data_IF_208919334258
#
_entry.id   IF_208919334258
#
_cell.length_a   1.000
_cell.length_b   1.000
_cell.length_c   1.000
_cell.angle_alpha   90.00
_cell.angle_beta   90.00
_cell.angle_gamma   90.00
#
_symmetry.space_group_name_H-M   'P 1'
#
loop_
_entity.id
_entity.type
_entity.pdbx_description
1 polymer ?
#
# COMPACT_ATOMS: atom_id res chain seq x y z
N UNK A 1 -13.21 10.05 -27.37
CA UNK A 1 -13.56 8.78 -26.20
C UNK A 1 -13.29 9.71 -24.96
N UNK A 2 -13.98 10.71 -24.39
CA UNK A 2 -13.58 11.65 -22.76
C UNK A 2 -13.98 10.91 -21.88
N UNK A 3 -13.35 9.93 -20.86
CA UNK A 3 -13.82 9.39 -20.01
C UNK A 3 -14.30 10.65 -18.95
N UNK A 4 -15.76 10.43 -18.81
CA UNK A 4 -16.19 11.30 -17.50
C UNK A 4 -15.96 10.96 -16.05
N UNK A 5 -15.00 11.57 -15.28
CA UNK A 5 -14.36 11.11 -14.26
C UNK A 5 -15.70 11.91 -13.08
N UNK A 6 -16.49 12.52 -13.72
CA UNK A 6 -17.56 13.24 -12.38
C UNK A 6 -18.58 11.89 -11.65
N UNK A 7 -18.37 10.86 -12.27
CA UNK A 7 -18.85 9.67 -11.80
C UNK A 7 -17.91 8.37 -11.37
N UNK A 8 -16.84 8.72 -11.65
CA UNK A 8 -15.25 7.68 -10.54
C UNK A 8 -16.07 8.07 -9.28
N UNK A 9 -16.34 7.06 -8.24
CA UNK A 9 -16.67 7.01 -7.22
C UNK A 9 -15.72 7.92 -6.37
N UNK A 10 -15.55 9.18 -6.35
CA UNK A 10 -14.62 10.58 -6.11
C UNK A 10 -14.51 10.59 -4.51
N UNK A 11 -14.64 9.01 -4.03
CA UNK A 11 -14.32 8.87 -2.32
C UNK A 11 -13.78 7.25 -2.53
N UNK A 12 -12.48 7.39 -2.66
CA UNK A 12 -11.30 6.77 -2.21
C UNK A 12 -10.95 7.68 -1.20
N UNK A 13 -11.61 7.15 -0.05
CA UNK A 13 -11.55 8.30 1.61
C UNK A 13 -10.15 7.84 1.87
N UNK A 14 -9.08 8.69 1.48
CA UNK A 14 -7.47 8.15 1.82
C UNK A 14 -7.79 7.94 3.43
N UNK A 15 -8.51 8.54 4.11
CA UNK A 15 -8.73 8.13 5.18
C UNK A 15 -8.83 6.80 5.52
N UNK A 16 -10.51 5.77 5.02
CA UNK A 16 -10.80 4.81 5.06
C UNK A 16 -9.36 3.43 4.30
N UNK A 17 -8.64 3.99 3.38
CA UNK A 17 -7.73 3.34 2.52
C UNK A 17 -6.33 3.62 3.52
N UNK A 18 -6.17 2.82 5.02
CA UNK A 18 -5.33 3.17 5.59
C UNK A 18 -4.16 1.90 5.43
N UNK A 19 -3.81 1.72 4.21
CA UNK A 19 -2.66 0.64 3.82
C UNK A 19 -1.39 0.35 4.45
N UNK A 20 -1.12 1.67 5.59
CA UNK A 20 -0.19 1.44 6.39
C UNK A 20 -0.44 0.91 7.17
N UNK A 21 -1.60 1.49 8.22
CA UNK A 21 -2.32 0.04 8.96
C UNK A 21 -2.52 -1.33 8.84
N UNK A 22 -3.37 -1.11 7.43
CA UNK A 22 -3.39 -2.38 6.69
C UNK A 22 -2.81 -3.53 6.56
N UNK A 23 -1.42 -3.02 6.10
CA UNK A 23 -0.06 -3.41 6.14
C UNK A 23 0.53 -3.73 6.91
N UNK A 24 0.92 -2.70 8.48
CA UNK A 24 1.45 -2.46 9.31
C UNK A 24 2.81 -2.61 8.73
N UNK A 25 2.99 -1.03 8.03
CA UNK A 25 3.99 -0.50 7.53
C UNK A 25 4.45 0.40 8.22
N UNK A 26 6.28 -0.46 8.66
CA UNK A 26 6.75 0.66 9.64
C UNK A 26 8.01 1.33 9.31
N UNK A 27 7.99 2.81 9.42
CA UNK A 27 9.41 3.92 9.32
C UNK A 27 9.97 2.99 9.79
N UNK A 28 11.06 2.68 9.71
CA UNK A 28 12.65 2.22 10.22
C UNK A 28 13.38 3.42 9.89
N UNK A 29 13.66 4.26 9.31
CA UNK A 29 15.01 5.34 9.13
C UNK A 29 14.07 6.31 8.09
N UNK A 30 14.60 7.59 7.77
CA UNK A 30 14.30 8.38 7.32
C UNK A 30 15.34 9.44 7.51
N UNK A 31 15.94 9.96 6.02
CA UNK A 31 16.81 10.94 5.84
C UNK A 31 16.28 11.98 4.48
N UNK A 32 17.16 12.82 4.07
CA UNK A 32 17.36 13.38 2.81
C UNK A 32 17.41 12.49 2.00
N UNK A 33 16.21 12.16 0.96
CA UNK A 33 16.80 11.29 -0.19
C UNK A 33 16.55 9.85 -0.03
N UNK A 34 16.79 9.61 1.37
CA UNK A 34 16.04 8.35 1.71
C UNK A 34 15.62 7.69 2.89
N UNK A 35 14.54 6.80 2.44
CA UNK A 35 13.67 5.82 3.22
C UNK A 35 14.08 4.86 3.41
N UNK A 36 13.72 3.61 4.98
CA UNK A 36 13.87 2.14 4.94
C UNK A 36 12.48 2.65 6.02
N UNK A 37 11.66 1.51 5.27
CA UNK A 37 10.27 1.19 5.33
C UNK A 37 10.40 -0.81 5.49
N UNK A 38 9.65 -1.11 6.45
CA UNK A 38 9.42 -2.43 6.70
C UNK A 38 7.89 -2.97 6.74
N UNK A 39 7.72 -3.99 6.27
CA UNK A 39 6.39 -4.48 6.16
C UNK A 39 6.19 -6.33 6.99
N UNK A 40 5.71 -6.27 7.94
CA UNK A 40 5.79 -8.03 8.54
C UNK A 40 5.46 -8.75 7.78
N UNK A 41 5.89 -10.22 7.72
CA UNK A 41 5.12 -11.45 7.26
C UNK A 41 4.04 -11.61 7.81
N UNK A 42 2.69 -11.79 7.31
CA UNK A 42 1.53 -12.22 7.81
C UNK A 42 0.58 -13.00 6.84
N UNK A 43 -0.03 -14.37 7.39
CA UNK A 43 -0.40 -15.05 6.19
C UNK A 43 -1.28 -14.43 5.48
N UNK A 44 -2.05 -13.57 6.08
CA UNK A 44 -3.09 -12.63 5.80
C UNK A 44 -3.11 -11.90 4.66
N UNK A 45 -1.99 -11.41 4.00
CA UNK A 45 -0.99 -10.72 3.17
C UNK A 45 -0.58 -11.20 2.06
N UNK A 46 -0.34 -13.34 1.94
CA UNK A 46 -0.41 -13.94 1.01
C UNK A 46 -1.50 -14.54 0.21
N UNK A 47 -0.52 -14.16 -1.36
CA UNK A 47 -2.09 -14.82 -2.62
C UNK A 47 -2.31 -16.34 -2.31
N UNK A 48 -2.95 -16.96 -3.45
CA UNK A 48 -2.88 -17.70 -3.51
C UNK A 48 -1.75 -19.17 -3.77
N UNK A 49 -1.07 -19.04 -3.67
CA UNK A 49 0.39 -19.37 -3.73
C UNK A 49 1.22 -19.66 -2.53
N UNK A 50 0.27 -19.00 -1.70
CA UNK A 50 0.96 -18.71 0.08
C UNK A 50 2.36 -17.14 -0.20
N UNK A 51 2.88 -17.14 -1.28
CA UNK A 51 3.68 -15.59 -1.43
C UNK A 51 2.89 -14.18 -1.15
N UNK A 52 3.97 -13.50 -0.76
CA UNK A 52 3.48 -12.16 -0.09
C UNK A 52 2.73 -11.70 -1.36
N UNK A 53 1.90 -11.43 -1.20
CA UNK A 53 0.57 -10.93 -2.55
C UNK A 53 1.71 -9.68 -3.04
N UNK A 54 1.17 -9.45 -4.79
CA UNK A 54 2.00 -8.52 -5.52
C UNK A 54 1.67 -7.29 -5.19
N UNK A 55 0.47 -7.07 -4.83
CA UNK A 55 0.06 -5.51 -4.56
C UNK A 55 0.44 -5.30 -3.10
N UNK A 56 0.66 -5.84 -1.92
CA UNK A 56 1.03 -5.56 -0.94
C UNK A 56 2.78 -5.42 -1.17
N UNK A 57 3.37 -5.94 -2.44
CA UNK A 57 4.97 -5.41 -1.81
C UNK A 57 4.86 -4.20 -2.88
N UNK A 58 3.79 -3.76 -3.85
CA UNK A 58 3.54 -2.93 -4.45
C UNK A 58 3.29 -1.57 -3.77
N UNK A 59 2.64 -2.05 -2.84
CA UNK A 59 2.64 -1.00 -1.72
C UNK A 59 3.48 -0.37 -0.37
N UNK A 60 4.21 -1.25 -0.64
CA UNK A 60 5.28 -0.87 0.18
C UNK A 60 6.22 -0.21 -0.86
N UNK A 61 6.67 -0.31 -2.11
CA UNK A 61 7.43 0.40 -2.98
C UNK A 61 7.17 1.71 -3.22
N UNK A 62 5.57 1.74 -2.89
CA UNK A 62 4.97 3.22 -3.53
C UNK A 62 4.81 4.37 -1.85
N UNK A 63 4.93 3.40 -1.09
CA UNK A 63 4.33 4.11 0.16
C UNK A 63 5.90 4.92 0.40
N UNK A 64 7.29 4.35 0.17
CA UNK A 64 8.55 4.58 0.64
C UNK A 64 9.12 5.89 -0.23
#
# INVERSE_FOLDING_TARGET
MTIDYSRAPHAWEKEKSNFVALLDLKLEFVEHGRAIMRMPYRSEITNGTGAVHGGAIVSLCDTV
#
